data_IF_217384146763
#
_entry.id   IF_217384146763
#
_cell.length_a   1.000
_cell.length_b   1.000
_cell.length_c   1.000
_cell.angle_alpha   90.00
_cell.angle_beta   90.00
_cell.angle_gamma   90.00
#
_symmetry.space_group_name_H-M   'P 1'
#
loop_
_entity.id
_entity.type
_entity.pdbx_description
1 polymer ?
#
# COMPACT_ATOMS: atom_id res chain seq x y z
N UNK A 1 -5.37 18.05 -10.07
CA UNK A 1 -4.41 17.21 -10.20
C UNK A 1 -4.18 15.95 -9.16
N UNK A 2 -4.18 14.99 -9.70
CA UNK A 2 -4.67 13.30 -9.04
C UNK A 2 -3.25 13.13 -8.59
N UNK A 3 -3.01 12.23 -7.53
CA UNK A 3 -1.68 11.97 -6.91
C UNK A 3 -2.12 10.30 -6.35
N UNK A 4 -1.68 9.28 -6.33
CA UNK A 4 -1.52 8.18 -5.35
C UNK A 4 -2.76 7.21 -5.46
N UNK A 5 -1.95 5.93 -5.81
CA UNK A 5 -3.30 4.80 -6.12
C UNK A 5 -2.16 3.49 -5.26
N UNK A 6 -3.22 2.66 -4.14
CA UNK A 6 -2.69 1.45 -3.91
C UNK A 6 -4.40 0.42 -4.06
N UNK A 7 -3.32 -0.93 -3.85
CA UNK A 7 -4.31 -2.34 -4.15
C UNK A 7 -4.50 -2.99 -2.53
N UNK A 8 -5.73 -3.55 -2.02
CA UNK A 8 -6.04 -4.91 -0.89
C UNK A 8 -6.66 -5.60 -1.38
N UNK A 9 -6.68 -6.86 -0.52
CA UNK A 9 -8.15 -7.30 -0.94
C UNK A 9 -8.91 -7.36 0.00
N UNK A 10 -8.79 -7.17 1.56
CA UNK A 10 -9.69 -7.50 2.84
C UNK A 10 -9.53 -6.10 3.09
N UNK A 11 -11.50 -5.62 3.17
CA UNK A 11 -11.65 -4.61 3.91
C UNK A 11 -12.22 -5.39 5.81
N UNK A 12 -11.20 -4.73 6.85
CA UNK A 12 -12.21 -4.90 8.50
C UNK A 12 -11.55 -3.87 8.62
N UNK A 13 -11.71 -2.81 8.86
CA UNK A 13 -11.54 -1.27 9.69
C UNK A 13 -12.83 -0.90 10.92
N UNK A 14 -12.63 0.05 11.81
CA UNK A 14 -14.07 0.34 12.80
C UNK A 14 -14.33 1.87 11.93
N UNK A 15 -15.28 1.99 12.21
CA UNK A 15 -16.46 2.93 11.18
C UNK A 15 -16.39 4.10 11.14
N UNK A 16 -15.11 4.64 11.63
CA UNK A 16 -14.79 6.22 11.34
C UNK A 16 -14.26 6.80 10.24
N UNK A 17 -13.02 6.12 9.96
CA UNK A 17 -12.02 6.38 9.15
C UNK A 17 -11.87 6.41 7.80
N UNK A 18 -12.88 5.79 6.73
CA UNK A 18 -12.90 4.99 5.20
C UNK A 18 -13.64 4.73 5.18
N UNK A 19 -14.15 4.95 3.72
CA UNK A 19 -15.59 5.05 3.23
C UNK A 19 -15.28 3.99 2.04
N UNK A 20 -15.92 3.04 1.61
CA UNK A 20 -16.09 2.03 0.54
C UNK A 20 -16.79 2.81 -0.43
N UNK A 21 -15.94 2.87 -1.91
CA UNK A 21 -16.90 4.15 -2.87
C UNK A 21 -16.90 2.81 -3.90
N UNK A 22 -17.96 2.90 -4.51
CA UNK A 22 -18.82 2.19 -5.83
C UNK A 22 -18.69 3.22 -7.01
N UNK A 23 -17.38 2.85 -8.04
CA UNK A 23 -17.82 3.69 -9.15
C UNK A 23 -17.40 3.65 -10.48
N UNK A 24 -18.43 3.36 -11.77
CA UNK A 24 -17.71 2.87 -12.65
C UNK A 24 -17.61 1.31 -12.97
N UNK A 25 -18.44 0.42 -11.43
CA UNK A 25 -18.40 -0.74 -11.44
C UNK A 25 -17.30 -1.40 -10.84
N UNK A 26 -16.28 -0.64 -10.08
CA UNK A 26 -15.28 -1.46 -9.25
C UNK A 26 -15.48 -0.48 -7.77
N UNK A 27 -15.33 -0.90 -6.86
CA UNK A 27 -15.25 -0.73 -5.32
C UNK A 27 -13.87 -0.68 -4.97
N UNK A 28 -13.89 0.18 -4.22
CA UNK A 28 -12.69 0.68 -3.32
C UNK A 28 -12.47 1.73 -2.31
N UNK A 29 -11.64 1.24 -1.20
CA UNK A 29 -11.58 2.34 0.21
C UNK A 29 -10.65 3.36 -0.13
N UNK A 30 -11.83 4.52 0.32
CA UNK A 30 -11.02 5.78 0.20
C UNK A 30 -10.95 6.05 1.65
N UNK A 31 -10.55 7.60 2.00
CA UNK A 31 -9.91 7.46 3.52
C UNK A 31 -9.79 9.20 3.69
N UNK A 32 -10.76 9.40 4.87
CA UNK A 32 -11.73 10.41 5.14
C UNK A 32 -10.39 11.66 5.44
N UNK A 33 -9.20 11.11 5.96
CA UNK A 33 -8.38 11.60 6.15
C UNK A 33 -7.80 12.76 5.16
N UNK A 34 -7.96 12.08 4.09
CA UNK A 34 -7.69 13.13 2.72
C UNK A 34 -8.50 13.43 1.70
N UNK A 35 -9.75 13.26 2.47
CA UNK A 35 -11.46 14.13 1.74
C UNK A 35 -11.20 15.63 1.95
N UNK A 36 -10.32 16.27 3.01
CA UNK A 36 -10.10 18.16 2.48
C UNK A 36 -9.58 18.05 0.95
N UNK A 37 -8.63 17.29 0.58
CA UNK A 37 -7.66 17.61 -0.37
C UNK A 37 -8.01 17.12 -1.53
N UNK A 38 -8.88 18.28 -2.85
CA UNK A 38 -9.63 17.57 -3.67
C UNK A 38 -8.14 17.21 -4.99
N UNK A 39 -7.12 17.80 -4.58
CA UNK A 39 -6.47 17.21 -5.36
C UNK A 39 -5.73 15.60 -5.06
N UNK A 40 -5.57 15.68 -4.31
CA UNK A 40 -4.90 14.52 -3.64
C UNK A 40 -5.84 12.91 -4.24
N UNK A 41 -5.86 12.00 -4.96
CA UNK A 41 -6.08 10.51 -4.80
C UNK A 41 -5.38 9.55 -4.06
N UNK A 42 -6.16 9.11 -2.97
CA UNK A 42 -5.33 8.38 -2.15
C UNK A 42 -6.68 7.16 -1.92
N UNK A 43 -6.65 5.81 -2.41
CA UNK A 43 -7.42 4.88 -2.28
C UNK A 43 -6.99 3.24 -2.74
N UNK A 44 -7.57 2.29 -2.42
CA UNK A 44 -7.08 0.90 -2.10
C UNK A 44 -8.03 0.25 -2.82
N UNK A 45 -8.35 -0.31 -3.60
CA UNK A 45 -9.00 -1.20 -4.36
C UNK A 45 -9.56 -2.74 -3.63
N UNK A 46 -10.70 -2.75 -3.88
CA UNK A 46 -11.51 -4.12 -2.86
C UNK A 46 -11.08 -4.95 -4.23
N UNK A 47 -11.57 -6.34 -3.93
CA UNK A 47 -11.71 -7.71 -4.99
C UNK A 47 -12.80 -7.31 -6.17
N UNK A 48 -13.53 -6.27 -6.26
CA UNK A 48 -14.88 -6.49 -6.81
C UNK A 48 -14.51 -5.50 -8.17
N UNK A 49 -15.22 -6.07 -9.02
CA UNK A 49 -15.62 -5.23 -10.38
C UNK A 49 -14.59 -5.65 -11.20
N UNK A 50 -13.49 -6.46 -11.22
CA UNK A 50 -12.59 -7.03 -12.38
C UNK A 50 -13.33 -8.19 -13.32
N UNK A 51 -12.51 -8.29 -14.01
CA UNK A 51 -12.91 -9.74 -15.00
C UNK A 51 -11.65 -11.42 -14.62
N UNK A 52 -10.89 -11.03 -13.79
CA UNK A 52 -10.83 -11.92 -13.45
C UNK A 52 -11.53 -13.44 -12.80
N UNK A 53 -11.18 -14.63 -13.59
CA UNK A 53 -12.39 -15.78 -12.75
C UNK A 53 -11.23 -16.63 -12.29
N UNK A 54 -12.16 -17.99 -11.25
CA UNK A 54 -11.56 -18.87 -10.43
C UNK A 54 -11.34 -18.17 -9.30
N UNK A 55 -10.17 -18.26 -8.42
CA UNK A 55 -9.19 -17.95 -7.50
C UNK A 55 -9.21 -16.63 -7.37
N UNK A 56 -8.72 -15.96 -8.37
CA UNK A 56 -8.35 -14.48 -9.11
C UNK A 56 -9.51 -13.58 -8.98
N UNK A 57 -11.11 -13.88 -9.14
CA UNK A 57 -12.13 -13.56 -8.87
C UNK A 57 -12.38 -11.86 -8.04
N UNK A 58 -11.93 -11.16 -8.21
CA UNK A 58 -12.44 -10.49 -10.04
C UNK A 58 -11.78 -9.41 -10.16
N UNK A 59 -11.31 -8.46 -9.21
CA UNK A 59 -10.32 -7.24 -9.63
C UNK A 59 -9.24 -7.67 -9.08
N UNK A 60 -8.19 -8.70 -9.82
CA UNK A 60 -6.62 -8.96 -9.20
C UNK A 60 -6.16 -7.72 -9.78
N UNK A 61 -5.32 -7.50 -9.08
CA UNK A 61 -4.36 -6.11 -10.20
C UNK A 61 -2.44 -6.47 -10.02
N UNK A 62 -2.08 -7.70 -9.70
CA UNK A 62 -1.08 -8.10 -9.71
C UNK A 62 -0.69 -9.33 -10.54
N UNK A 63 0.13 -9.15 -11.19
CA UNK A 63 1.02 -9.91 -12.46
C UNK A 63 1.74 -11.02 -11.60
N UNK A 64 2.47 -11.03 -10.35
CA UNK A 64 2.78 -11.56 -10.03
C UNK A 64 2.22 -12.92 -9.23
N UNK A 65 0.86 -13.27 -9.42
CA UNK A 65 -0.30 -14.27 -8.72
C UNK A 65 -0.62 -15.49 -9.61
N UNK A 66 -0.04 -16.09 -10.73
CA UNK A 66 -0.19 -16.42 -11.56
C UNK A 66 -1.52 -16.09 -12.73
N UNK A 67 -2.67 -15.44 -12.43
CA UNK A 67 -3.41 -15.08 -13.33
C UNK A 67 -3.17 -14.33 -14.90
N UNK A 68 -4.27 -14.90 -15.27
CA UNK A 68 -4.27 -14.32 -17.37
C UNK A 68 -3.44 -12.78 -16.84
N UNK A 69 -2.19 -12.31 -17.45
CA UNK A 69 -2.33 -10.83 -18.00
C UNK A 69 -2.96 -10.08 -18.31
N UNK A 70 -3.58 -10.53 -19.24
CA UNK A 70 -4.76 -9.59 -20.09
C UNK A 70 -6.09 -9.42 -19.01
N UNK A 71 -6.47 -10.21 -18.46
CA UNK A 71 -7.71 -9.78 -17.57
C UNK A 71 -6.54 -8.83 -15.84
N UNK A 72 -5.45 -8.88 -15.77
CA UNK A 72 -4.94 -8.34 -14.78
C UNK A 72 -5.09 -6.55 -15.37
N UNK A 73 -4.59 -6.50 -16.83
CA UNK A 73 -4.07 -5.46 -17.54
C UNK A 73 -5.84 -4.36 -17.53
N UNK A 74 -6.62 -5.12 -17.96
CA UNK A 74 -7.94 -4.81 -18.10
C UNK A 74 -8.62 -4.61 -16.61
N UNK A 75 -8.47 -5.33 -15.54
CA UNK A 75 -8.48 -4.62 -14.42
C UNK A 75 -7.88 -4.00 -13.28
N UNK A 76 -6.76 -3.56 -14.06
CA UNK A 76 -5.98 -1.99 -13.81
C UNK A 76 -6.88 -0.78 -14.71
N UNK A 77 -6.92 -1.06 -15.84
CA UNK A 77 -7.42 -0.16 -16.43
C UNK A 77 -8.67 0.26 -16.13
N UNK A 78 -9.61 -0.72 -15.80
CA UNK A 78 -10.83 -0.46 -15.16
C UNK A 78 -10.63 0.44 -13.40
N UNK A 79 -9.76 -0.03 -13.00
CA UNK A 79 -9.26 0.41 -11.64
C UNK A 79 -9.15 2.11 -11.49
N UNK A 80 -8.40 2.38 -12.46
CA UNK A 80 -7.62 3.63 -12.58
C UNK A 80 -8.06 4.46 -13.48
N UNK A 81 -8.96 4.02 -14.08
CA UNK A 81 -10.35 4.74 -14.67
C UNK A 81 -11.10 5.33 -13.90
N UNK A 82 -11.71 4.35 -13.23
CA UNK A 82 -12.79 4.88 -11.92
C UNK A 82 -11.99 5.91 -11.28
N UNK A 83 -10.99 5.95 -10.80
CA UNK A 83 -10.06 7.14 -10.22
C UNK A 83 -9.59 8.14 -10.46
N UNK A 84 -9.90 8.10 -12.42
CA UNK A 84 -9.89 9.36 -13.08
C UNK A 84 -8.42 9.44 -13.50
N UNK A 85 -7.52 8.54 -13.32
CA UNK A 85 -5.60 8.20 -13.47
C UNK A 85 -5.60 7.49 -14.74
N UNK A 86 -4.64 8.18 -15.46
CA UNK A 86 -4.31 7.24 -16.34
C UNK A 86 -3.14 5.80 -16.34
N UNK A 87 -3.23 4.92 -16.88
CA UNK A 87 -1.82 4.01 -16.60
C UNK A 87 -0.52 4.85 -16.69
N UNK A 88 -0.79 5.50 -17.54
CA UNK A 88 0.48 6.33 -17.96
C UNK A 88 1.32 7.12 -17.18
N UNK A 89 0.25 7.40 -16.44
CA UNK A 89 0.89 8.39 -15.52
C UNK A 89 1.63 7.62 -13.93
N UNK A 90 1.26 6.15 -13.90
CA UNK A 90 1.72 5.25 -12.74
C UNK A 90 2.92 5.14 -12.58
N UNK A 91 3.82 4.45 -11.58
CA UNK A 91 5.20 4.17 -11.20
C UNK A 91 4.64 2.67 -10.30
N UNK A 92 5.06 1.34 -10.80
CA UNK A 92 5.23 0.42 -9.87
C UNK A 92 6.34 0.09 -9.52
N UNK A 93 6.58 -0.69 -8.36
CA UNK A 93 8.15 -0.99 -8.32
C UNK A 93 7.41 -2.96 -8.11
N UNK A 94 8.73 -3.41 -7.95
CA UNK A 94 8.90 -4.94 -7.86
C UNK A 94 9.02 -5.05 -5.93
N UNK A 95 7.84 -5.47 -5.46
CA UNK A 95 8.14 -5.31 -3.70
C UNK A 95 9.05 -6.48 -3.47
N UNK A 96 9.56 -6.45 -2.41
CA UNK A 96 10.65 -7.59 -1.68
C UNK A 96 10.56 -7.88 -0.17
N UNK A 97 9.86 -7.05 0.18
CA UNK A 97 9.09 -7.05 1.70
C UNK A 97 10.02 -6.62 2.31
N UNK A 98 11.56 -5.52 1.61
CA UNK A 98 12.12 -4.65 2.42
C UNK A 98 11.87 -3.51 2.68
N UNK A 99 12.90 -2.79 2.89
CA UNK A 99 12.61 -0.97 3.63
C UNK A 99 13.17 0.03 2.51
N UNK A 100 13.60 -0.54 1.47
CA UNK A 100 14.04 0.19 0.49
C UNK A 100 13.05 1.69 -0.09
N UNK A 101 13.35 2.82 -0.34
CA UNK A 101 12.25 3.87 -0.52
C UNK A 101 12.88 4.29 -1.51
N UNK A 102 12.37 4.62 -2.82
CA UNK A 102 12.45 4.99 -3.96
C UNK A 102 11.95 6.45 -4.08
N UNK A 103 13.23 7.51 -4.72
CA UNK A 103 12.13 8.53 -5.26
C UNK A 103 11.90 8.62 -6.24
N UNK A 104 10.47 8.85 -7.03
CA UNK A 104 10.42 8.75 -8.54
C UNK A 104 9.86 9.69 -8.80
N UNK A 105 9.94 10.29 -10.33
CA UNK A 105 9.18 11.71 -11.33
C UNK A 105 8.66 11.18 -12.26
N UNK A 106 8.60 12.04 -13.19
CA UNK A 106 7.59 12.33 -14.28
C UNK A 106 7.87 11.09 -15.48
N UNK A 107 9.92 11.16 -15.02
CA UNK A 107 10.32 9.80 -16.19
C UNK A 107 10.54 8.33 -16.16
N UNK A 108 9.84 8.25 -14.44
CA UNK A 108 9.45 6.63 -14.30
C UNK A 108 7.87 6.54 -14.42
N UNK A 109 7.11 7.53 -14.78
CA UNK A 109 5.91 7.35 -15.32
C UNK A 109 5.96 5.81 -16.30
N UNK A 110 4.73 4.83 -16.33
CA UNK A 110 4.58 3.53 -17.08
C UNK A 110 5.24 2.63 -16.72
N UNK A 111 6.11 2.82 -15.74
CA UNK A 111 7.04 1.46 -15.50
C UNK A 111 6.28 0.96 -14.44
N UNK A 112 5.87 -0.69 -14.55
CA UNK A 112 5.81 -1.55 -13.79
C UNK A 112 4.08 -1.51 -13.84
N UNK A 113 3.43 -1.59 -14.98
CA UNK A 113 1.98 -0.64 -15.40
C UNK A 113 1.76 -2.19 -16.23
N UNK A 114 2.36 -2.74 -17.26
CA UNK A 114 2.05 -3.88 -18.27
C UNK A 114 2.60 -4.78 -17.88
N UNK A 115 3.50 -4.60 -16.95
CA UNK A 115 4.04 -6.32 -16.39
C UNK A 115 5.09 -5.46 -15.12
N UNK A 116 5.79 -6.48 -14.62
CA UNK A 116 6.75 -6.92 -13.66
C UNK A 116 8.22 -6.42 -14.11
N UNK A 117 8.29 -6.43 -15.22
CA UNK A 117 9.98 -6.51 -16.13
C UNK A 117 10.19 -5.46 -16.18
N UNK A 118 9.82 -4.12 -16.18
CA UNK A 118 9.87 -2.96 -16.31
C UNK A 118 9.82 -2.04 -15.29
N UNK A 119 8.97 -2.51 -14.10
CA UNK A 119 8.68 -2.28 -12.45
C UNK A 119 10.27 -2.02 -12.20
N UNK A 120 9.96 -0.77 -11.14
CA UNK A 120 10.99 -0.03 -10.11
C UNK A 120 12.09 -1.84 -9.78
N UNK A 121 13.03 -1.85 -9.68
CA UNK A 121 13.61 -2.85 -8.94
C UNK A 121 13.90 -2.98 -7.48
N UNK A 122 13.23 -4.08 -6.54
CA UNK A 122 13.83 -3.93 -5.34
C UNK A 122 13.23 -3.09 -4.06
N UNK A 123 12.31 -2.45 -4.27
CA UNK A 123 11.82 -0.83 -3.51
C UNK A 123 10.28 -1.39 -2.86
N UNK A 124 9.93 -1.24 -1.73
CA UNK A 124 8.90 -1.77 -0.98
C UNK A 124 8.35 0.02 -0.54
N UNK A 125 8.92 1.40 -1.16
CA UNK A 125 8.22 2.24 -0.42
C UNK A 125 8.47 2.82 -1.64
N UNK A 126 7.88 4.12 -2.30
CA UNK A 126 7.71 5.50 -3.16
C UNK A 126 6.90 6.48 -2.61
N UNK A 127 8.39 7.45 -3.19
CA UNK A 127 7.40 8.79 -2.53
C UNK A 127 8.26 9.79 -4.08
N UNK A 128 7.48 11.02 -3.92
CA UNK A 128 7.42 12.03 -5.09
C UNK A 128 6.55 13.40 -4.95
N UNK A 129 7.28 14.42 -4.90
CA UNK A 129 6.04 15.84 -4.86
C UNK A 129 5.86 16.11 -6.58
N UNK A 130 6.19 15.24 -7.29
CA UNK A 130 5.59 15.58 -8.90
C UNK A 130 4.48 15.66 -8.77
N UNK A 131 3.23 16.49 -9.23
CA UNK A 131 1.89 16.88 -10.06
C UNK A 131 1.86 15.50 -10.93
N UNK A 132 0.81 14.87 -11.41
CA UNK A 132 0.67 13.76 -12.26
C UNK A 132 1.50 12.32 -12.27
N UNK A 133 2.44 12.49 -11.00
CA UNK A 133 2.73 10.79 -11.02
C UNK A 133 2.17 10.39 -9.97
N UNK A 134 1.49 9.03 -10.14
CA UNK A 134 0.50 8.27 -9.28
C UNK A 134 1.44 6.67 -8.64
N UNK A 135 1.59 7.00 -7.61
CA UNK A 135 2.37 5.72 -6.82
C UNK A 135 1.35 4.57 -7.00
N UNK A 136 2.18 3.40 -7.10
CA UNK A 136 1.41 1.90 -7.09
C UNK A 136 1.83 1.08 -6.38
N UNK A 137 1.52 0.17 -5.50
CA UNK A 137 1.97 -1.39 -5.18
C UNK A 137 0.90 -2.16 -4.87
N UNK A 138 1.18 -3.11 -4.84
CA UNK A 138 0.28 -4.89 -4.77
C UNK A 138 -0.13 -5.11 -3.07
N UNK A 139 -0.98 -5.02 -2.49
CA UNK A 139 -1.51 -5.93 -1.27
C UNK A 139 -1.79 -6.98 -0.97
N UNK A 140 -2.07 -7.63 -0.52
CA UNK A 140 -3.03 -8.82 -0.19
C UNK A 140 -3.48 -9.01 1.36
N UNK A 141 -1.90 -9.38 2.24
CA UNK A 141 -2.25 -9.25 3.53
C UNK A 141 -1.63 -8.41 4.08
N UNK A 142 -0.25 -7.80 3.28
CA UNK A 142 0.82 -6.38 4.16
C UNK A 142 -0.43 -5.58 4.23
N UNK A 143 0.39 -4.44 5.03
CA UNK A 143 -0.34 -2.97 5.46
C UNK A 143 0.21 -1.89 4.79
N UNK A 144 -0.90 -1.62 3.63
CA UNK A 144 -0.66 -0.72 3.15
C UNK A 144 -0.14 0.91 4.00
N UNK A 145 0.71 1.33 3.53
CA UNK A 145 1.08 2.48 4.48
C UNK A 145 1.21 3.97 3.53
N UNK A 146 0.32 4.95 3.55
CA UNK A 146 0.03 6.50 2.71
C UNK A 146 0.54 7.26 3.48
N UNK A 147 1.07 8.18 2.46
CA UNK A 147 1.45 9.28 3.31
C UNK A 147 1.52 10.84 2.42
N UNK A 148 1.01 11.57 2.94
CA UNK A 148 0.67 12.82 2.16
C UNK A 148 0.95 13.97 2.89
N UNK A 149 1.67 14.93 2.23
CA UNK A 149 2.68 16.47 2.78
C UNK A 149 1.80 17.26 1.98
N UNK A 150 1.01 17.76 2.79
CA UNK A 150 0.33 19.11 2.02
C UNK A 150 1.23 20.16 2.08
N UNK A 151 1.78 20.55 2.93
CA UNK A 151 2.68 21.67 2.41
C UNK A 151 4.34 21.50 1.30
N UNK A 152 4.78 20.57 1.50
CA UNK A 152 5.18 20.54 -0.38
C UNK A 152 4.49 19.72 -0.69
N UNK A 153 3.31 19.44 -1.01
CA UNK A 153 2.74 18.77 -1.90
C UNK A 153 3.29 17.42 -2.71
N UNK A 154 3.91 16.78 -1.22
CA UNK A 154 4.67 15.12 -1.64
C UNK A 154 3.86 14.11 -1.13
N UNK A 155 3.72 12.60 -2.10
CA UNK A 155 3.01 11.70 -1.25
C UNK A 155 4.29 10.57 -0.94
N UNK A 156 4.00 9.91 -0.29
CA UNK A 156 4.66 8.18 -0.11
C UNK A 156 4.18 6.92 -0.15
N UNK A 157 4.04 5.87 -0.24
CA UNK A 157 3.40 4.87 -0.50
C UNK A 157 4.14 3.62 -0.13
N UNK A 158 4.07 3.18 0.98
CA UNK A 158 4.70 2.35 1.46
C UNK A 158 4.20 0.27 1.69
N UNK A 159 4.70 -0.24 1.40
CA UNK A 159 4.50 -1.53 1.90
C UNK A 159 4.99 -2.47 2.93
N UNK A 160 3.99 -2.09 4.10
CA UNK A 160 4.44 -2.48 5.05
C UNK A 160 3.91 -4.28 5.50
N UNK A 161 4.83 -5.01 4.94
CA UNK A 161 4.79 -6.33 5.44
C UNK A 161 5.54 -6.38 6.44
N UNK A 162 5.36 -7.26 7.22
CA UNK A 162 6.10 -7.74 8.67
C UNK A 162 7.85 -7.19 8.92
N UNK A 163 8.31 -7.73 7.81
CA UNK A 163 9.90 -7.23 7.75
C UNK A 163 10.30 -6.03 7.11
N UNK A 164 9.35 -4.88 6.98
CA UNK A 164 9.49 -3.88 6.25
C UNK A 164 8.87 -3.30 7.52
N UNK A 165 8.09 -3.50 8.24
CA UNK A 165 7.45 -3.27 10.07
C UNK A 165 8.33 -2.85 10.55
N UNK A 166 8.64 -4.58 10.86
CA UNK A 166 10.01 -4.25 11.43
C UNK A 166 11.30 -3.89 11.66
N UNK A 167 11.66 -3.27 10.09
CA UNK A 167 12.83 -2.16 9.99
C UNK A 167 12.38 -1.05 9.91
N UNK A 168 11.21 -0.65 10.46
CA UNK A 168 10.72 0.43 10.28
C UNK A 168 10.56 1.27 9.05
N UNK A 169 10.10 0.89 8.29
CA UNK A 169 9.64 1.42 6.91
C UNK A 169 8.72 2.99 6.95
N UNK A 170 7.79 2.88 7.56
CA UNK A 170 7.07 4.06 7.85
C UNK A 170 8.14 5.52 8.31
N UNK A 171 8.93 4.89 9.48
CA UNK A 171 9.60 5.94 9.86
C UNK A 171 10.56 6.29 8.46
N UNK A 172 11.32 5.36 8.04
CA UNK A 172 12.30 5.38 7.04
C UNK A 172 11.53 6.27 5.91
N UNK A 173 9.96 6.28 5.43
CA UNK A 173 9.34 6.91 4.29
C UNK A 173 9.27 8.12 4.51
N UNK A 174 8.96 8.41 6.69
CA UNK A 174 9.33 10.30 6.67
C UNK A 174 9.68 11.10 6.12
N UNK A 175 11.35 9.86 7.10
CA UNK A 175 12.27 10.38 6.72
C UNK A 175 13.24 10.77 5.16
N UNK A 176 12.59 9.96 4.49
CA UNK A 176 12.89 10.12 3.13
C UNK A 176 12.06 11.52 2.16
N UNK A 177 10.93 11.28 3.01
CA UNK A 177 10.01 12.61 2.05
C UNK A 177 10.90 14.09 2.61
N UNK A 178 11.45 14.13 4.19
CA UNK A 178 11.66 14.93 4.69
C UNK A 178 13.61 15.45 4.07
N UNK A 179 14.41 14.42 3.96
CA UNK A 179 15.45 13.87 2.59
C UNK A 179 15.05 15.06 1.80
N UNK A 180 14.57 14.13 0.78
CA UNK A 180 14.07 14.59 -0.42
C UNK A 180 13.21 15.99 -0.75
N UNK A 181 11.99 16.49 0.02
CA UNK A 181 11.39 17.36 -0.55
C UNK A 181 11.37 18.47 0.74
N UNK A 182 12.37 18.24 1.88
CA UNK A 182 11.76 18.82 3.06
C UNK A 182 10.97 18.93 3.75
N UNK A 183 10.11 17.92 3.83
CA UNK A 183 9.00 17.62 4.50
C UNK A 183 9.06 17.59 6.34
N UNK A 184 8.07 18.41 7.18
CA UNK A 184 8.17 17.78 8.34
C UNK A 184 7.44 17.11 8.65
N UNK A 185 7.54 15.84 9.68
CA UNK A 185 6.90 15.10 10.32
C UNK A 185 5.59 14.95 10.66
N UNK A 186 5.47 16.25 11.51
CA UNK A 186 4.72 16.81 11.67
C UNK A 186 3.22 17.55 11.17
N UNK A 187 3.71 18.10 9.76
CA UNK A 187 2.83 18.31 8.43
C UNK A 187 2.52 16.50 7.56
N UNK A 188 3.04 16.06 7.69
CA UNK A 188 2.97 14.54 7.57
C UNK A 188 1.48 14.07 8.08
N UNK A 189 0.28 14.04 6.65
CA UNK A 189 -0.85 12.90 7.05
C UNK A 189 -0.02 11.52 6.55
N UNK A 190 -0.65 10.57 7.72
CA UNK A 190 -0.18 9.08 7.51
C UNK A 190 -1.97 8.76 7.27
N UNK A 191 -2.26 7.54 6.46
CA UNK A 191 -3.31 6.38 6.65
C UNK A 191 -2.93 4.95 6.22
N UNK A 192 -3.47 4.15 7.05
CA UNK A 192 -3.04 2.31 7.21
C UNK A 192 -4.03 2.22 6.51
N UNK A 193 -3.91 1.29 5.70
CA UNK A 193 -4.92 0.94 4.53
C UNK A 193 -5.27 -0.61 5.14
N UNK A 194 -6.27 -1.02 4.77
CA UNK A 194 -6.65 -2.75 4.99
C UNK A 194 -5.16 -3.88 4.83
N UNK A 195 -5.68 -4.18 6.06
CA UNK A 195 -4.69 -5.74 6.14
C UNK A 195 -5.43 -6.95 6.71
N UNK A 196 -4.22 -7.64 6.65
CA UNK A 196 -4.89 -9.14 7.91
C UNK A 196 -4.65 -8.77 9.34
N UNK A 197 -6.26 -8.84 9.87
CA UNK A 197 -6.01 -9.08 10.86
C UNK A 197 -5.46 -9.70 12.27
N UNK A 198 -5.38 -9.28 13.39
CA UNK A 198 -5.02 -10.05 14.36
C UNK A 198 -5.34 -11.09 14.52
N UNK A 199 -6.74 -12.02 14.11
CA UNK A 199 -7.09 -13.29 14.23
C UNK A 199 -6.98 -13.83 13.24
N UNK A 200 -5.95 -13.56 12.18
CA UNK A 200 -6.28 -14.27 11.43
C UNK A 200 -4.24 -14.73 10.73
N UNK A 201 -3.68 -13.51 11.15
CA UNK A 201 -1.95 -13.48 10.82
C UNK A 201 -1.43 -14.08 11.83
N UNK A 202 -1.21 -15.49 11.37
CA UNK A 202 -0.48 -16.39 12.45
C UNK A 202 0.74 -16.58 12.14
N UNK A 203 1.67 -16.34 13.05
CA UNK A 203 3.28 -15.90 12.60
C UNK A 203 4.33 -16.57 13.70
N UNK A 204 5.30 -16.95 13.25
CA UNK A 204 6.01 -17.78 14.11
C UNK A 204 7.48 -16.90 14.97
N UNK A 205 7.94 -17.14 15.48
CA UNK A 205 9.46 -17.34 16.49
C UNK A 205 10.21 -16.01 15.78
N UNK A 206 10.38 -16.01 14.85
CA UNK A 206 11.16 -15.06 14.25
C UNK A 206 10.40 -13.58 13.72
N UNK A 207 9.39 -13.80 13.55
CA UNK A 207 8.24 -12.60 13.51
C UNK A 207 8.47 -11.97 14.99
N UNK A 208 7.87 -12.17 16.12
CA UNK A 208 8.00 -11.98 17.49
C UNK A 208 9.49 -11.39 17.92
N UNK A 209 10.95 -12.31 17.60
CA UNK A 209 12.15 -11.57 17.69
C UNK A 209 12.27 -10.41 16.99
N UNK A 210 11.82 -9.90 15.92
CA UNK A 210 12.16 -8.91 15.06
C UNK A 210 11.72 -7.74 15.81
N UNK A 211 10.12 -8.28 16.17
CA UNK A 211 9.34 -6.94 16.66
C UNK A 211 9.89 -6.68 18.45
N UNK A 212 10.10 -7.53 18.85
CA UNK A 212 11.36 -7.56 19.86
C UNK A 212 12.40 -6.80 19.85
N UNK A 213 13.01 -7.08 19.00
CA UNK A 213 13.94 -6.11 18.81
C UNK A 213 13.65 -4.52 18.19
N UNK A 214 12.56 -4.47 17.34
CA UNK A 214 12.45 -3.26 17.29
C UNK A 214 11.68 -2.53 18.77
N UNK A 215 10.55 -2.68 19.79
CA UNK A 215 10.40 -2.80 20.47
C UNK A 215 10.48 -2.92 22.01
N UNK A 216 11.53 -3.30 22.13
CA UNK A 216 11.81 -4.22 23.68
C UNK A 216 10.44 -5.69 23.66
N UNK A 217 10.83 -6.15 24.97
CA UNK A 217 9.94 -7.19 25.12
C UNK A 217 8.93 -7.23 26.17
N UNK A 218 8.66 -5.93 26.52
CA UNK A 218 7.50 -5.83 26.95
C UNK A 218 6.36 -5.22 26.53
N UNK A 219 6.79 -4.32 25.12
CA UNK A 219 6.01 -4.05 24.50
C UNK A 219 5.57 -4.46 23.44
N UNK A 220 6.23 -5.63 22.82
CA UNK A 220 6.03 -6.74 21.98
C UNK A 220 4.88 -7.54 22.26
N UNK A 221 4.71 -7.85 24.05
CA UNK A 221 3.69 -8.28 24.82
C UNK A 221 1.60 -8.06 24.39
N UNK A 222 1.60 -7.32 24.06
CA UNK A 222 0.55 -7.01 23.70
C UNK A 222 -0.01 -6.45 22.10
N UNK A 223 1.22 -7.22 21.31
CA UNK A 223 1.46 -7.61 19.93
C UNK A 223 0.74 -8.97 19.30
N UNK A 224 0.92 -9.83 20.19
CA UNK A 224 0.31 -11.27 19.90
C UNK A 224 -0.13 -11.96 21.43
N UNK A 225 -0.74 -12.69 20.87
CA UNK A 225 -1.40 -14.46 21.98
C UNK A 225 -0.92 -15.26 21.08
N UNK A 226 -0.54 -16.54 21.99
CA UNK A 226 -0.54 -17.84 21.91
C UNK A 226 -1.38 -18.33 21.29
N UNK A 227 -0.93 -19.25 20.34
CA UNK A 227 -2.00 -20.71 20.09
C UNK A 227 -1.60 -21.64 20.62
N UNK A 228 -2.69 -22.61 20.28
CA UNK A 228 -2.40 -23.93 20.88
C UNK A 228 -1.36 -24.50 19.81
N UNK A 229 -1.04 -24.67 19.23
CA UNK A 229 -0.02 -25.14 18.00
C UNK A 229 1.82 -24.46 17.61
N UNK A 230 1.94 -23.74 19.11
CA UNK A 230 3.11 -23.41 19.09
C UNK A 230 3.44 -21.76 18.21
N UNK A 231 2.26 -21.19 17.88
CA UNK A 231 2.94 -20.22 16.96
C UNK A 231 1.87 -18.85 17.63
N UNK A 232 1.76 -17.98 16.95
CA UNK A 232 1.36 -16.64 17.34
C UNK A 232 0.12 -15.72 16.67
N UNK A 233 -1.25 -15.51 16.93
CA UNK A 233 -1.89 -14.10 16.38
C UNK A 233 -1.56 -13.18 16.75
N UNK A 234 -0.22 -12.64 15.80
CA UNK A 234 -0.02 -11.30 15.89
C UNK A 234 -0.66 -9.90 15.21
N UNK A 235 -0.82 -8.74 15.75
CA UNK A 235 -1.57 -7.57 15.60
C UNK A 235 -0.41 -6.63 14.90
N UNK A 236 -0.75 -6.15 13.22
CA UNK A 236 0.45 -5.40 13.30
C UNK A 236 -0.22 -4.03 12.82
N UNK A 237 -1.36 -3.84 13.65
CA UNK A 237 -1.99 -2.22 13.09
C UNK A 237 -1.87 -1.80 14.87
#
# INVERSE_FOLDING_TARGET
>A
MKRAVMYAEYVTGGDDMSDIIEKEGVSFVSFRLFAPYKDLTAAVSTRLGGVSTGDFKSLNMSFSTGDDKEAVKENRRRYFNALGLSTKDLVGCNQVHGVHIEQVTKKDCGRGVEGKEDALPGCDGLITNEPGVALTMNFADCTPLLFFDPVRKAIGLAHGGWRGTAGNIAGLTVEKMKEAFGSDAKDILAAIGPAMGPDRFEVGDDVIQAFTNLFGKTEVLDLYKPTKEGKYLFNMW
#
